data_IF_504134796318
#
_entry.id   IF_504134796318
#
_cell.length_a   1.000
_cell.length_b   1.000
_cell.length_c   1.000
_cell.angle_alpha   90.00
_cell.angle_beta   90.00
_cell.angle_gamma   90.00
#
_symmetry.space_group_name_H-M   'P 1'
#
loop_
_entity.id
_entity.type
_entity.pdbx_description
1 polymer ?
#
# COMPACT_ATOMS: atom_id res chain seq x y z
N UNK A 1 -11.01 -18.80 10.24
CA UNK A 1 -11.29 -18.81 11.22
C UNK A 1 -10.51 -19.03 11.56
N UNK A 2 -10.09 -20.14 12.16
CA UNK A 2 -8.69 -20.59 12.26
C UNK A 2 -7.40 -19.97 12.36
N UNK A 3 -7.33 -19.68 11.34
CA UNK A 3 -6.04 -18.34 10.52
C UNK A 3 -5.65 -17.47 11.81
N UNK A 4 -7.06 -16.50 11.41
CA UNK A 4 -7.06 -15.61 12.50
C UNK A 4 -6.80 -15.54 14.22
N UNK A 5 -6.95 -16.64 14.36
CA UNK A 5 -7.03 -16.93 15.99
C UNK A 5 -5.34 -17.83 16.07
N UNK A 6 -4.54 -18.10 15.19
CA UNK A 6 -3.34 -18.50 15.00
C UNK A 6 -2.62 -17.08 15.10
N UNK A 7 -2.59 -16.30 14.20
CA UNK A 7 -1.73 -14.99 14.41
C UNK A 7 -1.88 -14.26 15.33
N UNK A 8 -3.44 -14.00 15.48
CA UNK A 8 -3.43 -13.56 17.22
C UNK A 8 -2.54 -14.12 18.40
N UNK A 9 -2.52 -15.66 18.12
CA UNK A 9 -1.45 -16.17 19.36
C UNK A 9 -0.10 -15.83 19.47
N UNK A 10 0.24 -15.78 17.98
CA UNK A 10 1.87 -15.48 17.59
C UNK A 10 1.96 -14.27 18.11
N UNK A 11 0.97 -13.17 17.77
CA UNK A 11 1.34 -11.98 18.07
C UNK A 11 1.73 -11.53 19.56
N UNK A 12 0.74 -12.40 20.37
CA UNK A 12 0.78 -12.27 22.27
C UNK A 12 1.95 -12.75 22.43
N UNK A 13 2.43 -14.04 21.90
CA UNK A 13 3.64 -14.66 22.05
C UNK A 13 4.64 -13.65 21.97
N UNK A 14 4.78 -13.17 20.84
CA UNK A 14 6.10 -12.30 20.45
C UNK A 14 5.76 -11.20 21.33
N UNK A 15 5.02 -10.51 21.51
CA UNK A 15 5.14 -9.24 22.54
C UNK A 15 5.49 -9.47 24.07
N UNK A 16 5.28 -10.74 24.31
CA UNK A 16 5.48 -11.46 25.72
C UNK A 16 6.83 -11.82 25.60
N UNK A 17 7.74 -12.54 24.70
CA UNK A 17 9.03 -12.86 25.11
C UNK A 17 9.51 -11.73 24.40
N UNK A 18 9.60 -10.66 23.97
CA UNK A 18 10.09 -9.48 23.80
C UNK A 18 10.36 -8.43 24.81
N UNK A 19 9.22 -8.16 25.67
CA UNK A 19 9.12 -8.21 26.76
C UNK A 19 9.47 -9.24 28.27
N UNK A 20 10.62 -9.91 27.90
CA UNK A 20 10.67 -10.93 28.96
C UNK A 20 9.69 -11.49 29.85
N UNK A 21 8.62 -11.65 29.43
CA UNK A 21 7.67 -12.01 30.25
C UNK A 21 6.84 -13.10 30.41
N UNK A 22 7.09 -14.21 31.49
CA UNK A 22 6.05 -14.91 31.61
C UNK A 22 4.39 -15.36 31.61
N UNK A 23 3.63 -16.27 31.53
CA UNK A 23 2.25 -16.35 31.04
C UNK A 23 1.56 -16.09 32.54
N UNK A 24 2.29 -16.18 33.81
CA UNK A 24 1.83 -15.58 35.13
C UNK A 24 1.99 -14.01 35.14
N UNK A 25 3.43 -13.48 34.27
CA UNK A 25 3.40 -11.92 34.00
C UNK A 25 2.29 -11.61 33.50
N UNK A 26 1.70 -12.38 32.26
CA UNK A 26 1.14 -11.48 31.54
C UNK A 26 -0.91 -12.18 32.00
N UNK A 27 -0.68 -12.61 32.96
CA UNK A 27 -2.03 -13.17 33.43
C UNK A 27 -2.41 -12.05 34.38
N UNK A 28 -1.52 -11.77 35.15
CA UNK A 28 -1.38 -10.46 36.71
C UNK A 28 -2.08 -9.61 35.94
N UNK A 29 -0.97 -8.63 34.62
CA UNK A 29 -0.91 -7.65 33.95
C UNK A 29 -2.64 -7.26 33.12
N UNK A 30 -2.78 -8.53 32.70
CA UNK A 30 -4.31 -8.39 31.88
C UNK A 30 -5.67 -8.91 32.53
N UNK A 31 -5.50 -9.57 33.77
CA UNK A 31 -6.65 -10.04 34.23
C UNK A 31 -7.08 -11.68 33.52
N UNK A 32 -6.58 -11.95 32.81
CA UNK A 32 -6.35 -13.16 31.92
C UNK A 32 -6.04 -14.47 32.45
N UNK A 33 -7.05 -15.33 32.53
CA UNK A 33 -6.05 -16.26 33.42
C UNK A 33 -4.72 -17.16 32.31
N UNK A 34 -3.92 -17.62 32.93
CA UNK A 34 -2.83 -18.40 31.88
C UNK A 34 -3.31 -19.56 31.55
N UNK A 35 -4.19 -20.37 31.99
CA UNK A 35 -4.36 -21.24 31.20
C UNK A 35 -5.37 -20.92 29.98
N UNK A 36 -5.88 -19.66 29.61
CA UNK A 36 -6.56 -19.24 28.52
C UNK A 36 -5.26 -18.69 27.61
N UNK A 37 -4.76 -17.56 27.95
CA UNK A 37 -3.51 -16.94 27.70
C UNK A 37 -2.17 -17.95 26.59
N UNK A 38 -2.36 -19.02 27.31
CA UNK A 38 -1.71 -20.22 26.99
C UNK A 38 -2.79 -20.81 25.70
N UNK A 39 -3.56 -21.07 25.59
CA UNK A 39 -4.73 -21.74 24.58
C UNK A 39 -4.78 -20.75 23.68
N UNK A 40 -4.82 -19.31 23.79
CA UNK A 40 -4.50 -18.68 22.89
C UNK A 40 -3.13 -18.91 21.96
N UNK A 41 -1.91 -18.38 23.03
CA UNK A 41 -0.62 -18.89 21.73
C UNK A 41 -0.71 -19.58 21.49
N UNK A 42 -1.29 -20.91 21.28
CA UNK A 42 -1.14 -22.43 20.72
C UNK A 42 -2.05 -22.62 19.69
N UNK A 43 -2.79 -21.38 19.26
CA UNK A 43 -4.01 -21.18 18.62
C UNK A 43 -5.61 -22.06 19.01
N UNK A 44 -5.12 -22.78 20.33
CA UNK A 44 -6.47 -23.59 20.64
C UNK A 44 -7.48 -22.89 20.69
N UNK A 45 -7.71 -21.78 20.84
CA UNK A 45 -8.98 -20.99 21.36
C UNK A 45 -8.92 -19.88 20.58
N UNK A 46 -9.89 -18.92 20.04
CA UNK A 46 -10.10 -17.89 19.03
C UNK A 46 -10.83 -17.05 20.38
N UNK A 47 -9.77 -15.76 20.80
CA UNK A 47 -10.40 -15.11 21.92
C UNK A 47 -11.67 -13.86 21.48
N UNK A 48 -12.14 -13.89 22.38
CA UNK A 48 -13.29 -12.29 22.11
C UNK A 48 -12.70 -11.40 22.05
N UNK A 49 -13.08 -9.94 21.06
CA UNK A 49 -12.67 -8.72 21.47
C UNK A 49 -12.74 -8.24 22.68
N UNK A 50 -13.39 -8.37 24.27
CA UNK A 50 -13.29 -8.12 24.97
C UNK A 50 -11.74 -8.61 25.54
N UNK A 51 -12.01 -10.21 25.33
CA UNK A 51 -10.58 -10.55 25.49
C UNK A 51 -9.18 -9.96 25.49
N UNK A 52 -9.55 -9.88 24.00
CA UNK A 52 -8.24 -8.89 23.20
C UNK A 52 -8.15 -7.50 24.22
N UNK A 53 -9.14 -6.53 24.25
CA UNK A 53 -9.16 -5.52 24.75
C UNK A 53 -8.70 -5.62 25.99
N UNK A 54 -8.95 -6.56 27.31
CA UNK A 54 -7.91 -6.75 28.56
C UNK A 54 -6.55 -7.16 28.28
N UNK A 55 -5.94 -7.93 27.23
CA UNK A 55 -4.70 -7.92 27.00
C UNK A 55 -4.18 -6.97 26.55
N UNK A 56 -4.60 -6.34 25.73
CA UNK A 56 -3.93 -5.04 25.43
C UNK A 56 -3.91 -4.17 25.97
N UNK A 57 -4.83 -3.69 26.96
CA UNK A 57 -4.89 -2.80 28.09
C UNK A 57 -3.96 -3.22 28.95
N UNK A 58 -3.73 -4.40 29.49
CA UNK A 58 -2.29 -4.97 30.46
C UNK A 58 -1.22 -4.67 30.17
N UNK A 59 -0.89 -5.30 28.50
CA UNK A 59 -0.17 -5.06 27.98
C UNK A 59 0.58 -3.57 27.44
N UNK A 60 -0.53 -2.26 27.35
CA UNK A 60 -0.26 -1.17 27.21
C UNK A 60 0.17 -1.22 25.58
N UNK A 61 -0.86 -1.82 24.95
CA UNK A 61 -0.28 -1.64 23.59
C UNK A 61 -1.54 -1.52 22.78
N UNK A 62 -1.87 -0.88 21.87
CA UNK A 62 -3.19 -0.40 21.04
C UNK A 62 -3.73 -1.72 20.65
N UNK A 63 -5.42 -2.26 20.52
CA UNK A 63 -6.32 -3.39 20.07
C UNK A 63 -5.31 -3.71 18.94
N UNK A 64 -5.27 -2.49 17.99
CA UNK A 64 -4.77 -2.74 16.75
C UNK A 64 -3.82 -3.72 16.45
N UNK A 65 -3.20 -4.02 17.28
CA UNK A 65 -1.77 -4.82 17.21
C UNK A 65 -1.82 -5.92 17.13
N UNK A 66 -3.01 -6.52 17.54
CA UNK A 66 -3.43 -7.87 17.14
C UNK A 66 -4.10 -8.11 15.50
N UNK A 67 -4.64 -7.05 15.19
CA UNK A 67 -4.71 -6.61 13.93
C UNK A 67 -4.00 -6.91 12.83
N UNK A 68 -2.18 -6.35 13.14
CA UNK A 68 -1.59 -5.94 12.30
C UNK A 68 -1.43 -7.16 11.35
N UNK A 69 -1.90 -7.63 10.12
CA UNK A 69 -1.79 -8.18 8.64
C UNK A 69 -0.06 -8.15 9.15
N UNK A 70 0.56 -9.43 8.90
CA UNK A 70 2.00 -9.65 8.49
C UNK A 70 2.68 -8.85 7.18
N UNK A 71 3.38 -8.25 7.39
CA UNK A 71 4.08 -7.42 6.07
C UNK A 71 4.51 -8.64 5.09
N UNK A 72 3.47 -9.37 4.06
CA UNK A 72 4.08 -9.85 3.37
C UNK A 72 5.88 -9.75 3.38
N UNK A 73 6.54 -10.85 3.04
CA UNK A 73 8.08 -10.71 3.07
C UNK A 73 8.33 -10.10 1.65
N UNK A 74 7.53 -10.20 0.48
CA UNK A 74 7.05 -9.88 -0.33
C UNK A 74 5.69 -10.03 -0.89
N UNK A 75 5.30 -9.06 -2.22
CA UNK A 75 4.21 -9.14 -2.34
C UNK A 75 4.32 -9.14 -4.38
N UNK A 76 3.91 -9.84 -4.89
CA UNK A 76 4.03 -10.17 -6.31
C UNK A 76 2.48 -9.01 -6.81
N UNK A 77 2.58 -8.06 -7.65
CA UNK A 77 1.36 -7.35 -7.78
C UNK A 77 1.19 -7.25 -9.56
N UNK A 78 0.37 -7.71 -10.30
CA UNK A 78 -0.06 -7.70 -11.74
C UNK A 78 -1.56 -7.11 -12.38
N UNK A 79 -1.65 -6.83 -13.46
CA UNK A 79 -2.57 -6.15 -13.83
C UNK A 79 -3.77 -7.00 -13.48
N UNK A 80 -5.13 -5.82 -12.66
CA UNK A 80 -6.02 -6.62 -12.38
C UNK A 80 -7.12 -5.82 -13.27
N UNK A 81 -7.54 -6.57 -14.10
CA UNK A 81 -8.54 -5.28 -15.17
C UNK A 81 -10.08 -4.76 -14.36
N UNK A 82 -10.36 -5.56 -13.23
CA UNK A 82 -11.33 -5.11 -12.17
C UNK A 82 -10.79 -3.66 -11.37
N UNK A 83 -10.03 -3.63 -11.45
CA UNK A 83 -9.23 -2.59 -10.39
C UNK A 83 -8.84 -1.43 -11.13
N UNK A 84 -8.81 -1.20 -12.35
CA UNK A 84 -8.63 -0.18 -13.61
C UNK A 84 -8.96 1.18 -13.31
N UNK A 85 -8.16 1.73 -12.91
CA UNK A 85 -8.99 3.54 -13.24
C UNK A 85 -8.85 3.97 -14.31
N UNK A 86 -10.20 4.28 -14.69
CA UNK A 86 -10.32 4.79 -16.45
C UNK A 86 -10.36 6.07 -16.35
N UNK A 87 -10.15 6.87 -17.44
CA UNK A 87 -10.78 7.82 -17.91
C UNK A 87 -12.25 7.82 -18.68
N UNK A 88 -12.64 9.09 -18.21
CA UNK A 88 -14.34 8.93 -18.89
C UNK A 88 -14.47 7.97 -20.45
N UNK A 89 -12.97 8.67 -20.87
CA UNK A 89 -13.48 7.94 -22.64
C UNK A 89 -12.86 6.86 -22.95
N UNK A 90 -12.22 5.94 -21.36
CA UNK A 90 -11.23 4.91 -21.36
C UNK A 90 -9.81 4.66 -21.89
N UNK A 91 -9.59 5.92 -22.88
CA UNK A 91 -8.09 6.07 -23.48
C UNK A 91 -6.65 5.85 -22.88
N UNK A 92 -7.08 5.93 -21.29
CA UNK A 92 -5.90 5.93 -20.24
C UNK A 92 -6.58 5.06 -19.17
N UNK A 93 -5.81 4.09 -18.96
CA UNK A 93 -5.99 3.01 -17.86
C UNK A 93 -5.33 2.93 -16.84
N UNK A 94 -5.25 3.28 -15.47
CA UNK A 94 -4.13 3.25 -14.30
C UNK A 94 -4.43 2.14 -13.81
N UNK A 95 -3.49 0.97 -13.44
CA UNK A 95 -3.75 -0.08 -12.83
C UNK A 95 -2.91 -0.13 -11.32
N UNK A 96 -3.61 0.10 -10.18
CA UNK A 96 -3.12 0.48 -9.14
C UNK A 96 -1.73 -1.25 -8.52
N UNK A 97 -0.73 -1.31 -8.78
CA UNK A 97 -0.16 -2.43 -8.68
C UNK A 97 0.36 -2.35 -7.09
N UNK A 98 0.68 -1.32 -6.63
CA UNK A 98 1.01 -0.99 -4.88
C UNK A 98 -0.33 0.01 -4.57
N UNK A 99 -1.08 -0.07 -4.22
CA UNK A 99 -2.35 1.24 -3.86
C UNK A 99 -1.27 1.95 -2.42
N UNK A 100 -1.69 2.87 -2.64
CA UNK A 100 -1.07 4.34 -0.99
C UNK A 100 -0.90 3.03 0.07
N UNK A 101 0.65 3.56 0.11
CA UNK A 101 1.49 3.00 1.63
C UNK A 101 1.29 4.45 2.46
N UNK A 102 0.31 4.12 3.42
CA UNK A 102 0.46 5.57 4.36
C UNK A 102 1.50 5.94 5.07
N UNK A 103 2.85 4.84 5.38
CA UNK A 103 3.79 4.57 5.89
C UNK A 103 5.04 4.91 4.96
N UNK A 104 4.98 4.33 3.75
CA UNK A 104 5.93 4.66 2.50
C UNK A 104 5.83 6.00 1.75
N UNK A 105 4.55 6.65 2.29
CA UNK A 105 3.69 8.23 0.87
C UNK A 105 4.07 7.40 -0.46
N UNK A 106 4.23 6.50 -0.97
CA UNK A 106 4.17 6.04 -2.07
C UNK A 106 2.72 5.10 -2.55
N UNK A 107 2.38 5.28 -4.15
CA UNK A 107 1.70 4.43 -4.51
C UNK A 107 2.41 4.49 -5.92
N UNK A 108 1.92 2.76 -7.03
CA UNK A 108 2.54 2.72 -7.54
C UNK A 108 1.58 2.38 -8.83
N UNK A 109 1.50 2.37 -10.09
CA UNK A 109 0.30 2.29 -11.55
C UNK A 109 1.45 1.91 -12.24
N UNK A 110 0.81 0.75 -13.31
CA UNK A 110 1.14 0.27 -14.63
C UNK A 110 0.12 1.36 -15.17
N UNK A 111 0.32 1.96 -16.71
CA UNK A 111 -0.37 3.22 -17.18
C UNK A 111 -0.18 2.54 -18.77
N UNK A 112 -1.64 2.31 -19.06
CA UNK A 112 -1.56 1.82 -21.02
C UNK A 112 -2.48 3.34 -21.22
N UNK A 113 -2.14 3.94 -22.37
CA UNK A 113 -2.16 4.97 -23.07
C UNK A 113 -2.48 4.79 -24.50
N UNK A 114 -3.62 4.74 -24.92
CA UNK A 114 -4.01 4.64 -26.42
C UNK A 114 -3.59 5.16 -27.47
N UNK A 115 -3.84 4.55 -28.59
CA UNK A 115 -3.41 5.51 -29.40
C UNK A 115 -4.21 7.08 -29.62
N UNK A 116 -3.27 7.99 -29.35
CA UNK A 116 -4.23 9.49 -29.98
C UNK A 116 -4.67 10.25 -28.53
N UNK A 117 -4.82 9.44 -26.90
CA UNK A 117 -5.26 10.10 -25.87
C UNK A 117 -4.12 10.64 -25.63
N UNK A 118 -4.72 11.59 -24.65
CA UNK A 118 -4.66 13.32 -24.12
C UNK A 118 -5.50 13.00 -22.69
N UNK A 119 -4.51 12.98 -21.66
CA UNK A 119 -4.96 13.24 -20.23
C UNK A 119 -4.50 14.42 -19.68
N UNK A 120 -5.11 15.42 -18.92
CA UNK A 120 -4.11 16.26 -18.12
C UNK A 120 -4.85 16.19 -17.00
N UNK A 121 -3.96 16.43 -16.00
CA UNK A 121 -4.25 16.47 -14.58
C UNK A 121 -3.74 17.93 -13.84
N UNK A 122 -4.77 18.32 -12.88
CA UNK A 122 -4.64 19.72 -11.99
C UNK A 122 -3.52 19.15 -10.88
N UNK A 123 -3.01 20.34 -10.65
CA UNK A 123 -1.79 19.87 -9.62
C UNK A 123 -2.23 19.23 -8.86
N UNK A 124 -1.22 17.94 -8.08
CA UNK A 124 -1.54 17.45 -6.83
C UNK A 124 -0.89 18.14 -5.74
N UNK A 125 -1.12 17.52 -4.95
CA UNK A 125 -0.51 18.37 -3.51
C UNK A 125 0.77 18.76 -3.35
N UNK A 126 0.91 19.87 -2.57
CA UNK A 126 2.64 20.58 -3.04
C UNK A 126 3.17 18.98 -2.10
N UNK A 127 4.52 18.98 -2.81
CA UNK A 127 5.41 18.31 -2.81
C UNK A 127 5.53 17.02 -3.76
N UNK A 128 4.29 16.77 -4.01
CA UNK A 128 4.11 15.26 -4.65
C UNK A 128 5.08 15.56 -5.56
N UNK A 129 5.90 13.83 -5.68
CA UNK A 129 6.89 13.86 -7.03
C UNK A 129 6.32 12.51 -7.90
N UNK A 130 6.42 12.05 -9.31
CA UNK A 130 6.54 11.63 -10.11
C UNK A 130 7.36 11.42 -10.91
N UNK A 131 7.19 9.56 -10.96
CA UNK A 131 8.58 8.92 -11.66
C UNK A 131 7.94 8.34 -12.28
N UNK A 132 8.05 8.88 -13.76
CA UNK A 132 7.72 7.88 -15.24
C UNK A 132 8.40 6.97 -15.96
N UNK A 133 8.50 5.82 -15.72
CA UNK A 133 9.11 5.18 -16.42
C UNK A 133 8.61 4.75 -18.02
N UNK A 134 8.65 4.91 -18.84
CA UNK A 134 8.14 4.10 -20.14
C UNK A 134 8.83 3.34 -20.62
N UNK A 135 8.02 2.28 -20.30
CA UNK A 135 8.00 0.67 -21.18
C UNK A 135 8.10 0.65 -22.17
N UNK A 136 7.07 0.43 -22.84
CA UNK A 136 6.88 0.80 -24.93
C UNK A 136 6.10 2.21 -25.67
N UNK A 137 6.62 2.16 -26.33
CA UNK A 137 6.33 3.36 -27.33
C UNK A 137 6.59 4.65 -27.29
N UNK A 138 6.01 5.95 -27.35
CA UNK A 138 6.56 7.27 -26.89
C UNK A 138 5.67 8.05 -26.10
N UNK A 139 6.00 9.13 -25.54
CA UNK A 139 4.95 9.26 -24.34
C UNK A 139 5.46 10.97 -24.98
N UNK A 140 4.18 11.69 -24.99
CA UNK A 140 4.73 13.63 -25.08
C UNK A 140 3.86 13.72 -23.58
N UNK A 141 4.77 14.37 -22.66
CA UNK A 141 4.69 14.96 -21.22
C UNK A 141 3.97 16.39 -22.13
N UNK A 142 3.60 17.12 -20.77
CA UNK A 142 3.34 18.65 -20.87
C UNK A 142 3.63 19.16 -18.92
N UNK A 143 4.49 19.47 -18.71
CA UNK A 143 4.64 19.87 -17.40
C UNK A 143 4.77 21.70 -17.41
N UNK A 144 4.18 22.11 -16.35
CA UNK A 144 4.34 23.38 -16.23
C UNK A 144 4.41 24.25 -17.17
N UNK A 145 3.60 24.32 -18.41
CA UNK A 145 3.67 24.31 -19.79
C UNK A 145 4.72 24.17 -20.79
N UNK A 146 5.89 23.12 -20.19
CA UNK A 146 6.68 22.17 -21.20
C UNK A 146 6.64 21.40 -21.90
N UNK A 147 6.85 21.15 -22.69
CA UNK A 147 6.75 19.95 -23.60
C UNK A 147 8.04 18.96 -23.44
N UNK A 148 7.78 17.86 -22.82
CA UNK A 148 9.29 16.87 -22.97
C UNK A 148 8.33 15.23 -23.62
N UNK A 149 9.36 15.12 -24.32
CA UNK A 149 9.11 13.57 -25.51
C UNK A 149 9.81 12.52 -24.28
N UNK A 150 8.68 11.69 -23.85
CA UNK A 150 9.61 10.48 -22.94
C UNK A 150 9.88 9.43 -24.84
N UNK A 151 11.10 8.41 -24.54
CA UNK A 151 11.22 7.44 -25.55
C UNK A 151 11.17 5.97 -24.65
N UNK A 152 10.86 4.74 -25.34
CA UNK A 152 10.98 3.63 -24.84
C UNK A 152 12.60 3.61 -23.85
N UNK A 153 12.11 2.86 -22.76
CA UNK A 153 13.39 3.03 -21.28
C UNK A 153 13.99 4.39 -21.35
N UNK A 154 13.24 5.55 -21.74
CA UNK A 154 13.38 6.82 -20.99
C UNK A 154 12.83 6.69 -19.57
N UNK A 155 13.25 7.20 -18.98
CA UNK A 155 12.20 7.85 -17.38
C UNK A 155 12.45 9.57 -17.32
N UNK A 156 11.66 9.68 -16.59
CA UNK A 156 11.22 11.36 -15.99
C UNK A 156 11.01 11.23 -14.83
N UNK A 157 11.52 12.36 -13.98
CA UNK A 157 11.03 12.54 -12.31
C UNK A 157 10.70 14.11 -12.76
N UNK A 158 9.50 14.48 -12.34
CA UNK A 158 9.23 16.16 -12.21
C UNK A 158 8.37 16.50 -11.05
N UNK A 159 8.15 17.29 -10.29
CA UNK A 159 7.29 18.07 -9.51
C UNK A 159 6.07 18.11 -9.78
N UNK A 160 4.81 17.01 -9.01
CA UNK A 160 3.74 17.28 -9.64
C UNK A 160 2.49 17.58 -8.89
N UNK A 161 3.27 18.69 -8.23
CA UNK A 161 2.12 19.91 -7.88
C UNK A 161 2.29 21.33 -8.39
N UNK A 162 2.45 21.01 -9.78
CA UNK A 162 1.96 21.98 -11.08
C UNK A 162 1.31 21.32 -12.10
N UNK A 163 0.97 22.07 -12.75
CA UNK A 163 -0.16 20.98 -14.06
C UNK A 163 0.48 20.20 -14.95
N UNK A 164 -0.11 19.16 -15.06
CA UNK A 164 0.86 18.33 -15.93
C UNK A 164 -0.10 17.14 -17.02
N UNK A 165 0.46 16.77 -18.08
CA UNK A 165 -0.72 15.98 -19.00
C UNK A 165 0.27 14.86 -19.30
N UNK A 166 -0.13 14.15 -19.90
CA UNK A 166 0.15 12.74 -21.05
C UNK A 166 -0.61 13.02 -22.01
N UNK A 167 0.51 12.65 -22.99
CA UNK A 167 -0.41 12.67 -24.32
C UNK A 167 0.98 11.45 -25.16
N UNK A 168 -0.51 10.63 -25.77
CA UNK A 168 0.06 9.67 -26.57
C UNK A 168 -0.26 10.04 -28.14
N UNK A 169 0.60 10.92 -28.28
CA UNK A 169 0.18 11.21 -30.28
C UNK A 169 0.69 10.19 -31.41
N UNK A 170 0.94 8.88 -31.11
CA UNK A 170 1.42 7.85 -31.68
C UNK A 170 0.24 6.78 -32.15
N UNK A 171 -0.31 6.52 -33.70
CA UNK A 171 -1.29 5.23 -33.95
C UNK A 171 -1.10 4.11 -33.45
N UNK A 172 -0.01 4.12 -32.24
CA UNK A 172 -0.02 2.96 -31.40
C UNK A 172 -0.03 3.10 -29.60
N UNK A 173 -0.50 1.89 -29.18
CA UNK A 173 -0.56 2.39 -27.72
C UNK A 173 0.84 2.52 -27.09
N UNK A 174 1.26 3.00 -26.12
CA UNK A 174 2.34 2.99 -24.94
C UNK A 174 2.32 3.02 -23.58
N UNK A 175 2.77 2.42 -22.95
CA UNK A 175 2.68 1.76 -21.41
C UNK A 175 4.29 2.43 -20.40
N UNK A 176 3.70 2.45 -19.66
CA UNK A 176 4.65 3.15 -18.75
C UNK A 176 4.36 3.17 -17.64
N UNK A 177 5.10 2.92 -16.21
CA UNK A 177 5.03 2.57 -14.38
C UNK A 177 5.15 4.20 -14.41
N UNK A 178 4.33 4.57 -13.33
CA UNK A 178 3.96 5.68 -12.31
C UNK A 178 4.29 5.43 -11.31
N UNK A 179 5.53 6.16 -10.34
CA UNK A 179 5.22 5.92 -9.23
C UNK A 179 5.06 7.32 -8.11
N UNK A 180 4.06 6.79 -7.72
CA UNK A 180 3.76 8.75 -6.95
C UNK A 180 4.42 8.94 -5.38
N UNK A 181 5.03 9.84 -5.51
CA UNK A 181 5.68 9.92 -4.36
C UNK A 181 4.97 11.40 -3.34
N UNK A 182 4.71 10.96 -1.78
CA UNK A 182 4.19 11.87 -1.31
C UNK A 182 4.91 12.48 -0.29
N UNK A 183 4.92 13.90 0.44
CA UNK A 183 5.73 14.73 1.01
C UNK A 183 5.58 13.84 2.49
N UNK A 184 6.49 13.46 3.15
CA UNK A 184 6.07 13.42 4.64
C UNK A 184 5.30 14.68 5.59
N UNK A 185 4.20 14.56 5.82
CA UNK A 185 4.18 15.74 6.63
C UNK A 185 4.30 15.63 8.04
#
# INVERSE_FOLDING_TARGET
>A
MEQVSLKIGERLKEIRNTRQLTLDDVAELTGVSKPMLGQIERGQSSPTINILWKISTGLKIPLSFFCKQEEAEYTVAGLDGENAITEENGGMRAYPLFPFDPMRNVEVFYIEFDAGVRHNSLPHVTGVEEYVFLVQGVLKMVIGGKEVLLQEKQSIRFRADVSHGYHNASEKACTAYNVIFYPNN
#
